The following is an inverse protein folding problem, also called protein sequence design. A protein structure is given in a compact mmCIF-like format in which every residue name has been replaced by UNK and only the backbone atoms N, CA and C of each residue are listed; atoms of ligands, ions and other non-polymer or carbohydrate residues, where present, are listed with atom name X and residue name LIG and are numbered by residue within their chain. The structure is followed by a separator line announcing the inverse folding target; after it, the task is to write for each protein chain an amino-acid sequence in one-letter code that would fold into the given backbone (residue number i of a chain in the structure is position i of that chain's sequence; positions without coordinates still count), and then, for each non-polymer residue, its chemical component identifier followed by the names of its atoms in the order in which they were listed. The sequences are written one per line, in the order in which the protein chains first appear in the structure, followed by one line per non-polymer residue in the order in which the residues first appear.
data_IF_725871288915
#
_entry.id   IF_725871288915
#
_cell.length_a   1.000
_cell.length_b   1.000
_cell.length_c   1.000
_cell.angle_alpha   90.00
_cell.angle_beta   90.00
_cell.angle_gamma   90.00
#
_symmetry.space_group_name_H-M   'P 1'
#
loop_
_entity.id
_entity.type
_entity.pdbx_description
1 polymer ?
#
# COMPACT_ATOMS: atom_id res chain seq x y z
N UNK A 1 -3.30 -35.69 25.48
CA UNK A 1 -2.22 -34.98 25.47
C UNK A 1 -1.96 -33.94 27.05
N UNK A 2 -1.43 -34.06 27.70
CA UNK A 2 -1.23 -33.64 29.31
C UNK A 2 -0.30 -32.73 29.36
N UNK A 3 -0.49 -31.47 30.31
CA UNK A 3 0.09 -30.06 30.74
C UNK A 3 1.66 -29.99 30.21
N UNK A 4 2.16 -31.69 30.78
CA UNK A 4 3.30 -31.50 30.88
C UNK A 4 4.04 -31.80 29.30
N UNK A 5 3.25 -32.49 28.34
CA UNK A 5 3.97 -32.73 26.93
C UNK A 5 3.28 -31.21 26.22
N UNK A 6 2.47 -30.39 26.53
CA UNK A 6 2.29 -29.13 25.58
C UNK A 6 3.39 -28.01 26.37
N UNK A 7 3.93 -28.18 27.74
CA UNK A 7 5.22 -27.15 28.04
C UNK A 7 6.24 -27.44 27.25
N UNK A 8 6.39 -28.81 27.28
CA UNK A 8 7.92 -29.20 26.72
C UNK A 8 7.93 -28.86 25.07
N UNK A 9 6.54 -29.29 24.18
CA UNK A 9 6.16 -29.06 22.83
C UNK A 9 7.01 -27.08 22.65
N UNK A 10 6.39 -26.43 23.62
CA UNK A 10 6.15 -24.94 23.94
C UNK A 10 7.85 -24.78 23.99
N UNK A 11 8.73 -24.72 25.10
CA UNK A 11 9.76 -25.01 24.82
C UNK A 11 10.91 -25.40 23.90
N UNK A 12 10.25 -25.79 23.21
CA UNK A 12 10.84 -26.97 21.97
C UNK A 12 10.30 -25.61 20.56
N UNK A 13 9.61 -25.21 20.45
CA UNK A 13 9.30 -24.01 19.23
C UNK A 13 10.24 -23.01 19.73
N UNK A 14 10.08 -22.62 21.27
CA UNK A 14 10.37 -21.09 21.00
C UNK A 14 12.13 -21.65 21.26
N UNK A 15 12.58 -22.65 21.30
CA UNK A 15 14.17 -23.23 21.02
C UNK A 15 14.37 -23.11 19.48
N UNK A 16 13.66 -23.50 18.71
CA UNK A 16 13.79 -23.33 17.21
C UNK A 16 13.62 -21.57 16.46
N UNK A 17 12.05 -21.22 17.36
CA UNK A 17 12.59 -19.36 16.52
C UNK A 17 13.75 -18.72 17.16
N UNK A 18 14.39 -19.18 18.28
CA UNK A 18 15.94 -18.24 18.46
C UNK A 18 16.95 -18.79 17.72
N UNK A 19 16.94 -20.10 17.06
CA UNK A 19 18.24 -20.63 16.07
C UNK A 19 17.59 -19.85 14.71
N UNK A 20 16.50 -19.86 14.16
CA UNK A 20 16.05 -18.70 13.15
C UNK A 20 16.57 -17.60 13.31
N UNK A 21 16.12 -17.11 14.53
CA UNK A 21 16.88 -15.54 14.53
C UNK A 21 18.12 -15.43 14.52
N UNK A 22 18.69 -16.40 14.92
CA UNK A 22 20.51 -16.42 15.06
C UNK A 22 20.78 -16.45 13.58
N UNK A 23 20.26 -17.56 12.88
CA UNK A 23 20.73 -17.57 11.41
C UNK A 23 20.55 -16.69 10.59
N UNK A 24 19.28 -15.71 10.38
CA UNK A 24 18.84 -14.51 10.18
C UNK A 24 19.49 -13.14 10.73
N UNK A 25 20.47 -13.01 11.47
CA UNK A 25 21.44 -12.63 11.89
C UNK A 25 22.63 -12.92 11.76
N UNK A 26 22.92 -13.78 11.29
CA UNK A 26 24.38 -14.41 10.96
C UNK A 26 24.85 -14.06 9.25
N UNK A 27 24.37 -13.67 8.12
CA UNK A 27 24.62 -14.02 6.91
C UNK A 27 25.45 -12.43 6.61
N UNK A 28 27.05 -12.97 6.82
CA UNK A 28 27.75 -11.08 6.50
C UNK A 28 27.28 -10.76 5.01
N UNK A 29 27.06 -9.61 4.87
CA UNK A 29 26.24 -9.02 3.51
C UNK A 29 27.91 -8.66 2.93
N UNK A 30 28.54 -9.08 1.71
CA UNK A 30 29.67 -8.79 1.58
C UNK A 30 29.57 -7.32 0.41
N UNK A 31 29.90 -6.57 0.85
CA UNK A 31 30.50 -4.94 0.50
C UNK A 31 29.61 -4.80 -0.82
N UNK A 32 28.85 -3.45 -0.71
CA UNK A 32 29.26 -2.06 -1.96
C UNK A 32 29.36 -1.15 -1.21
N UNK A 33 30.50 -0.32 -1.47
CA UNK A 33 30.74 0.88 -0.88
C UNK A 33 30.12 2.05 -0.81
N UNK A 34 30.49 2.58 0.73
CA UNK A 34 29.99 3.67 1.28
C UNK A 34 29.88 4.89 0.38
N UNK A 35 28.69 6.17 0.08
CA UNK A 35 28.85 7.61 0.42
C UNK A 35 27.61 7.82 1.27
N UNK A 36 27.87 8.63 2.03
CA UNK A 36 26.99 9.83 2.41
C UNK A 36 25.93 10.16 3.18
N UNK A 37 26.45 10.24 4.94
CA UNK A 37 25.79 11.04 5.92
C UNK A 37 25.01 12.53 5.00
N UNK A 38 23.54 11.92 5.19
CA UNK A 38 22.46 12.71 5.43
C UNK A 38 21.72 13.09 6.54
N UNK A 39 21.57 13.99 7.61
CA UNK A 39 20.78 14.08 8.63
C UNK A 39 19.24 13.48 8.43
N UNK A 40 19.00 12.76 9.42
CA UNK A 40 17.50 12.28 9.47
C UNK A 40 16.83 13.19 10.17
N UNK A 41 16.44 13.60 9.40
CA UNK A 41 14.71 14.51 9.47
C UNK A 41 13.83 13.29 9.67
N UNK A 42 12.98 13.27 10.31
CA UNK A 42 11.95 12.74 10.17
C UNK A 42 10.77 12.34 8.93
N UNK A 43 11.16 12.69 7.89
CA UNK A 43 10.77 12.29 6.70
C UNK A 43 10.03 10.59 6.87
N UNK A 44 8.21 10.46 7.43
CA UNK A 44 7.84 9.17 7.24
C UNK A 44 7.55 8.70 5.86
N UNK A 45 8.86 7.87 5.82
CA UNK A 45 9.20 6.81 4.58
C UNK A 45 8.08 5.94 4.21
N UNK A 46 7.64 5.29 3.61
CA UNK A 46 6.79 4.32 3.70
C UNK A 46 7.54 2.66 3.82
N UNK A 47 6.92 1.91 4.53
CA UNK A 47 8.02 1.01 4.66
C UNK A 47 7.92 0.04 3.62
N UNK A 48 8.32 -1.53 3.25
CA UNK A 48 8.73 -2.25 2.33
C UNK A 48 7.45 -3.03 2.79
N UNK A 49 7.41 -3.23 4.35
CA UNK A 49 5.95 -3.88 3.86
C UNK A 49 4.53 -3.11 3.44
N UNK A 50 4.30 -2.09 4.04
CA UNK A 50 3.31 -0.74 3.53
C UNK A 50 3.36 -1.48 2.12
N UNK A 51 4.52 -0.70 1.18
CA UNK A 51 4.30 -1.14 -0.07
C UNK A 51 3.72 -2.55 -0.63
N UNK A 52 4.32 -3.36 0.03
CA UNK A 52 3.58 -4.89 -0.43
C UNK A 52 1.99 -4.98 -0.34
N UNK A 53 1.38 -4.45 0.64
CA UNK A 53 0.53 -4.34 1.23
C UNK A 53 -0.76 -3.76 0.19
N UNK A 54 0.18 -2.48 -0.54
CA UNK A 54 -0.65 -1.70 -1.59
C UNK A 54 -0.84 -2.26 -2.91
N UNK A 55 0.48 -3.16 -3.07
CA UNK A 55 0.49 -4.01 -4.63
C UNK A 55 -0.41 -5.25 -4.36
N UNK A 56 -0.73 -5.66 -3.00
CA UNK A 56 -1.20 -6.90 -3.19
C UNK A 56 -2.93 -6.80 -3.04
N UNK A 57 -3.21 -5.28 -2.14
CA UNK A 57 -4.58 -4.64 -2.72
C UNK A 57 -5.42 -4.49 -3.97
N UNK A 58 -4.25 -3.65 -4.55
CA UNK A 58 -4.53 -3.48 -5.86
C UNK A 58 -5.00 -4.67 -6.36
N UNK A 59 -3.90 -5.62 -6.36
CA UNK A 59 -4.32 -6.92 -7.35
C UNK A 59 -5.68 -7.22 -7.28
N UNK A 60 -5.73 -7.86 -6.07
CA UNK A 60 -6.95 -7.99 -5.24
C UNK A 60 -8.09 -7.30 -5.74
N UNK A 61 -8.20 -6.09 -5.66
CA UNK A 61 -9.32 -5.14 -6.08
C UNK A 61 -9.00 -5.11 -8.09
N UNK A 62 -8.66 -6.38 -8.28
CA UNK A 62 -8.58 -6.59 -10.15
C UNK A 62 -8.17 -5.38 -10.55
N UNK A 63 -7.09 -4.80 -10.29
CA UNK A 63 -6.33 -3.82 -10.88
C UNK A 63 -5.05 -3.69 -11.58
N UNK A 64 -4.80 -4.55 -12.82
CA UNK A 64 -3.98 -4.68 -13.75
C UNK A 64 -2.55 -3.96 -13.26
N UNK A 65 -1.35 -4.58 -13.10
CA UNK A 65 0.08 -3.30 -13.28
C UNK A 65 0.20 -3.04 -14.25
N UNK A 66 -0.38 -3.59 -15.27
CA UNK A 66 -0.01 -2.74 -16.91
C UNK A 66 -1.08 -1.73 -17.23
N UNK A 67 -1.85 -1.24 -16.25
CA UNK A 67 -2.56 0.16 -16.85
C UNK A 67 -1.83 1.48 -16.24
N UNK A 68 -2.03 2.34 -16.17
CA UNK A 68 -0.89 3.54 -16.20
C UNK A 68 -1.63 4.02 -14.96
N UNK A 69 -3.29 4.07 -14.28
CA UNK A 69 -3.50 4.26 -13.57
C UNK A 69 -3.36 3.54 -12.24
N UNK A 70 -2.76 2.21 -12.50
CA UNK A 70 -2.01 1.11 -11.32
C UNK A 70 -1.02 2.15 -10.85
N UNK A 71 0.07 2.51 -11.37
CA UNK A 71 1.49 3.27 -10.96
C UNK A 71 1.10 4.29 -10.32
N UNK A 72 -0.36 5.31 -11.00
CA UNK A 72 -0.43 6.23 -10.15
C UNK A 72 -1.46 6.10 -9.19
N UNK A 73 -1.63 5.45 -8.50
CA UNK A 73 -2.58 5.22 -7.54
C UNK A 73 -1.56 4.48 -6.40
N UNK A 74 -0.41 4.04 -7.05
CA UNK A 74 1.13 3.36 -6.11
C UNK A 74 1.60 4.86 -5.50
N UNK A 75 1.95 5.98 -6.40
CA UNK A 75 2.54 7.34 -6.34
C UNK A 75 1.57 7.53 -5.55
N UNK A 76 0.24 8.00 -5.52
CA UNK A 76 -0.88 8.51 -4.66
C UNK A 76 -0.75 7.95 -3.31
N UNK A 77 -1.04 6.83 -2.91
CA UNK A 77 -0.76 5.97 -1.77
C UNK A 77 0.86 6.80 -1.12
N UNK A 78 1.66 6.44 -1.54
CA UNK A 78 3.00 6.90 -1.16
C UNK A 78 3.16 8.33 -0.75
N UNK A 79 2.87 9.61 -1.49
CA UNK A 79 2.81 10.51 -1.38
C UNK A 79 1.99 11.29 0.32
N UNK A 80 0.86 10.22 -0.06
CA UNK A 80 -0.06 10.26 1.52
C UNK A 80 0.49 9.92 2.50
N UNK A 81 1.20 8.75 2.56
CA UNK A 81 1.73 8.45 3.82
C UNK A 81 2.71 8.64 3.66
N UNK A 82 3.32 9.37 2.67
CA UNK A 82 5.04 10.17 3.38
C UNK A 82 4.14 11.60 4.00
N UNK A 83 3.37 11.80 4.09
CA UNK A 83 3.04 13.31 4.31
C UNK A 83 3.47 14.40 3.50
N UNK A 84 3.76 13.99 2.11
CA UNK A 84 3.89 15.00 1.34
C UNK A 84 2.92 15.77 1.10
N UNK A 85 1.62 15.17 1.17
CA UNK A 85 0.38 16.05 0.75
C UNK A 85 -0.01 15.77 2.04
N UNK A 86 -0.96 16.53 2.76
CA UNK A 86 -1.95 16.98 3.98
C UNK A 86 -3.41 15.83 3.61
N UNK A 87 -3.55 15.28 4.82
CA UNK A 87 -4.84 14.56 4.91
C UNK A 87 -5.88 15.21 4.63
N UNK A 88 -6.20 16.62 4.54
CA UNK A 88 -7.23 17.59 4.28
C UNK A 88 -7.05 18.52 2.21
N UNK A 89 -6.36 16.98 1.50
CA UNK A 89 -5.73 17.33 0.40
C UNK A 89 -7.20 17.60 -0.62
N UNK A 90 -7.02 18.24 -1.84
CA UNK A 90 -7.83 18.25 -2.67
C UNK A 90 -7.03 17.86 -3.73
N UNK A 91 -7.65 16.72 -4.13
CA UNK A 91 -7.32 15.41 -5.18
C UNK A 91 -6.78 16.50 -6.52
N UNK A 92 -8.14 16.94 -7.25
CA UNK A 92 -7.71 18.01 -8.45
C UNK A 92 -6.88 18.70 -8.21
N UNK A 93 -6.48 19.59 -7.16
CA UNK A 93 -5.88 20.89 -7.38
C UNK A 93 -4.32 20.60 -7.19
N UNK A 94 -4.47 19.21 -5.82
CA UNK A 94 -2.78 19.05 -5.07
C UNK A 94 -2.48 17.76 -5.69
N UNK A 95 -3.05 16.97 -5.58
CA UNK A 95 -2.66 15.66 -5.74
C UNK A 95 -2.39 14.96 -7.54
N UNK A 96 -3.11 15.56 -8.02
CA UNK A 96 -3.34 15.10 -9.55
C UNK A 96 -1.94 15.72 -10.15
N UNK A 97 -1.43 16.77 -9.87
CA UNK A 97 -0.62 17.66 -10.80
C UNK A 97 0.98 17.51 -9.60
N UNK A 98 0.74 16.71 -8.52
CA UNK A 98 2.38 16.28 -8.14
C UNK A 98 2.49 14.64 -8.77
N UNK A 99 1.41 13.85 -8.84
CA UNK A 99 1.06 12.88 -9.68
C UNK A 99 1.93 13.26 -11.34
N UNK A 100 1.06 14.01 -11.47
CA UNK A 100 1.30 14.50 -13.23
C UNK A 100 3.27 14.61 -13.37
N UNK A 101 3.39 15.63 -12.41
CA UNK A 101 4.88 16.10 -12.39
C UNK A 101 5.47 14.29 -12.40
N UNK A 102 5.31 13.96 -11.66
CA UNK A 102 6.24 12.90 -11.27
C UNK A 102 6.72 11.34 -12.29
N UNK A 103 5.56 11.87 -12.98
CA UNK A 103 4.83 11.17 -14.20
C UNK A 103 4.99 11.49 -15.82
N UNK A 104 5.43 12.56 -15.26
CA UNK A 104 5.70 13.62 -16.91
C UNK A 104 4.53 13.51 -17.59
N UNK A 105 3.08 13.81 -16.72
CA UNK A 105 1.83 13.45 -17.12
C UNK A 105 1.00 15.22 -17.08
N UNK A 106 0.28 15.18 -17.67
CA UNK A 106 -1.23 16.02 -17.65
C UNK A 106 -2.21 15.50 -16.03
N UNK A 107 -2.56 16.64 -15.23
CA UNK A 107 -3.27 16.31 -14.28
C UNK A 107 -4.28 15.54 -15.05
N UNK A 108 -4.80 15.95 -16.03
CA UNK A 108 -6.17 15.44 -16.67
C UNK A 108 -5.72 13.29 -16.89
N UNK A 109 -5.09 13.42 -17.63
CA UNK A 109 -4.37 12.60 -18.06
C UNK A 109 -4.12 11.29 -17.03
N UNK A 110 -3.95 11.63 -15.74
CA UNK A 110 -3.80 10.99 -14.13
C UNK A 110 -4.94 10.56 -13.81
N UNK A 111 -5.73 11.64 -13.46
CA UNK A 111 -7.30 11.62 -13.38
C UNK A 111 -8.14 10.81 -14.36
N UNK A 112 -8.36 10.71 -15.76
CA UNK A 112 -8.53 9.38 -16.61
C UNK A 112 -7.82 8.06 -16.20
N UNK A 113 -6.56 8.24 -15.98
CA UNK A 113 -6.05 6.45 -15.95
C UNK A 113 -6.06 5.56 -14.81
N UNK A 114 -6.39 7.02 -13.82
CA UNK A 114 -7.22 6.35 -12.14
C UNK A 114 -8.30 5.32 -12.35
N UNK A 115 -9.11 6.63 -13.00
CA UNK A 115 -10.89 6.27 -13.20
C UNK A 115 -10.66 4.78 -14.19
N UNK A 116 -10.11 4.73 -14.85
CA UNK A 116 -10.34 3.66 -15.65
C UNK A 116 -9.72 2.37 -15.07
N UNK A 117 -8.79 2.75 -14.32
CA UNK A 117 -8.15 1.54 -13.55
C UNK A 117 -9.32 1.28 -12.45
N UNK A 118 -9.43 2.07 -11.47
CA UNK A 118 -10.40 2.10 -10.79
C UNK A 118 -12.06 0.95 -11.33
N UNK A 119 -12.35 1.64 -12.52
CA UNK A 119 -13.32 0.62 -13.42
C UNK A 119 -13.02 -0.62 -13.65
N UNK A 120 -11.69 -0.68 -14.55
CA UNK A 120 -11.09 -2.32 -14.81
C UNK A 120 -11.15 -3.03 -13.45
N UNK A 121 -10.56 -2.44 -11.82
CA UNK A 121 -10.80 -3.02 -10.92
C UNK A 121 -11.93 -3.57 -10.47
N UNK A 122 -13.11 -2.97 -10.77
CA UNK A 122 -14.21 -2.75 -10.20
C UNK A 122 -15.10 -4.21 -10.85
N UNK A 123 -14.66 -3.98 -12.11
CA UNK A 123 -15.46 -5.23 -13.18
C UNK A 123 -14.76 -6.77 -13.09
N UNK A 124 -13.23 -6.88 -12.60
CA UNK A 124 -12.91 -7.94 -12.54
C UNK A 124 -12.04 -8.41 -10.91
N UNK A 125 -12.17 -7.48 -10.04
CA UNK A 125 -12.05 -7.57 -8.22
C UNK A 125 -12.80 -8.63 -7.56
N UNK A 126 -12.68 -8.89 -6.68
CA UNK A 126 -12.91 -9.26 -5.10
C UNK A 126 -13.89 -8.57 -4.46
N UNK A 127 -15.12 -8.71 -5.30
CA UNK A 127 -16.50 -8.28 -4.86
C UNK A 127 -16.38 -7.89 -3.63
N UNK A 128 -16.23 -9.06 -2.45
CA UNK A 128 -16.49 -8.78 -1.15
C UNK A 128 -15.03 -7.97 -0.65
N UNK A 129 -14.30 -8.23 -1.12
CA UNK A 129 -12.73 -6.78 -0.94
C UNK A 129 -13.64 -5.74 -1.11
N UNK A 130 -13.81 -5.11 -2.37
CA UNK A 130 -14.84 -4.44 -2.47
C UNK A 130 -15.92 -3.38 -1.93
N UNK A 131 -16.74 -4.49 -1.10
CA UNK A 131 -17.51 -4.25 0.02
C UNK A 131 -17.36 -4.30 1.44
N UNK A 132 -15.78 -4.94 1.42
CA UNK A 132 -15.05 -4.65 3.11
C UNK A 132 -14.51 -3.22 2.97
N UNK A 133 -13.67 -2.85 1.83
CA UNK A 133 -13.32 -1.96 1.86
C UNK A 133 -13.76 -0.23 1.53
N UNK A 134 -15.08 -0.37 0.87
CA UNK A 134 -15.91 0.80 1.01
C UNK A 134 -17.21 0.85 0.75
N UNK A 135 -18.12 -0.27 1.48
CA UNK A 135 -18.95 -0.29 1.84
C UNK A 135 -19.87 0.68 2.38
N UNK A 136 -18.80 1.43 3.53
CA UNK A 136 -19.30 2.35 4.76
C UNK A 136 -19.06 3.56 3.66
N UNK A 137 -18.48 4.21 2.42
CA UNK A 137 -17.71 5.36 1.72
C UNK A 137 -18.28 5.29 0.13
N UNK A 138 -19.24 4.42 -0.06
CA UNK A 138 -19.98 4.67 -1.49
C UNK A 138 -21.34 4.28 -1.13
N UNK A 139 -22.18 5.10 -1.27
CA UNK A 139 -23.59 5.01 -1.74
C UNK A 139 -24.13 3.99 -2.80
N UNK A 140 -24.70 2.63 -1.87
CA UNK A 140 -25.29 1.44 -2.90
C UNK A 140 -26.28 1.95 -3.99
N UNK A 141 -26.39 3.13 -4.29
CA UNK A 141 -26.98 3.39 -5.32
C UNK A 141 -26.12 3.99 -6.40
N UNK A 142 -24.94 4.65 -5.94
CA UNK A 142 -24.02 4.85 -6.87
C UNK A 142 -22.65 3.51 -7.97
N UNK A 143 -22.87 2.73 -7.10
CA UNK A 143 -22.44 1.33 -7.68
C UNK A 143 -21.13 1.71 -7.11
N UNK A 144 -20.18 1.95 -8.62
CA UNK A 144 -18.43 2.25 -8.25
C UNK A 144 -18.18 3.52 -7.61
N UNK A 145 -17.04 3.74 -6.77
CA UNK A 145 -16.83 4.64 -6.13
C UNK A 145 -15.94 5.91 -7.16
N UNK A 146 -16.54 6.82 -6.75
CA UNK A 146 -15.00 7.67 -7.22
C UNK A 146 -13.94 8.34 -7.02
N UNK A 147 -13.03 8.72 -7.82
CA UNK A 147 -11.69 8.66 -7.44
C UNK A 147 -11.35 9.28 -6.28
N UNK A 148 -12.04 10.28 -6.13
CA UNK A 148 -11.88 11.00 -4.33
C UNK A 148 -12.10 9.86 -3.40
N UNK A 149 -13.23 9.14 -3.69
CA UNK A 149 -13.39 8.35 -2.44
C UNK A 149 -12.77 7.29 -2.69
N UNK A 150 -12.53 6.75 -3.49
CA UNK A 150 -11.38 5.42 -3.88
C UNK A 150 -10.41 6.00 -3.23
N UNK A 151 -9.65 6.75 -3.20
CA UNK A 151 -8.12 7.16 -2.59
C UNK A 151 -8.31 7.40 -1.18
N UNK A 152 -9.11 8.02 -0.87
CA UNK A 152 -9.24 8.20 0.27
C UNK A 152 -9.72 6.90 1.32
N UNK A 153 -10.71 6.24 1.00
CA UNK A 153 -10.80 4.95 1.68
C UNK A 153 -9.89 3.73 1.76
N UNK A 154 -9.06 3.49 0.55
CA UNK A 154 -8.29 3.18 0.40
C UNK A 154 -6.72 3.64 0.82
N UNK A 155 -6.26 4.46 0.94
CA UNK A 155 -5.09 5.00 2.30
C UNK A 155 -5.54 4.85 3.44
N UNK A 156 -6.57 4.77 4.00
CA UNK A 156 -7.15 5.06 5.09
C UNK A 156 -7.08 3.12 5.34
N UNK A 157 -7.18 2.40 4.59
CA UNK A 157 -6.99 1.04 4.80
C UNK A 157 -5.90 0.65 4.97
N UNK A 158 -5.03 1.27 3.83
CA UNK A 158 -3.58 0.54 4.09
C UNK A 158 -2.53 1.20 5.41
N UNK A 159 -3.37 1.90 5.93
CA UNK A 159 -2.45 2.73 7.02
C UNK A 159 -3.10 1.88 8.69
N UNK A 160 -4.43 1.24 8.47
CA UNK A 160 -4.75 0.79 9.72
C UNK A 160 -4.59 -0.53 9.69
N UNK A 161 -4.53 -1.10 8.64
CA UNK A 161 -3.59 -2.82 8.74
C UNK A 161 -1.75 -2.80 8.99
#
# INVERSE_FOLDING_TARGET
MTKEQIIREIEELERRLRRLKEEVTMKPMDTIPTSNNVSRTDAKTMSCEMETAVINNLHKLGIPASLDGYRYLKTVVRLLIEGKITSNFCVTKELYPEVAKLHQKTPQQVERAIRHAIEVGYDRGDLKLWETIFSHSVSYKKGKPTNSEFIATFVEYIVVM
#
